data_IF_048020659165
#
_entry.id   IF_048020659165
#
_cell.length_a   1.000
_cell.length_b   1.000
_cell.length_c   1.000
_cell.angle_alpha   90.00
_cell.angle_beta   90.00
_cell.angle_gamma   90.00
#
_symmetry.space_group_name_H-M   'P 1'
#
loop_
_entity.id
_entity.type
_entity.pdbx_description
1 polymer ?
#
# COMPACT_ATOMS: atom_id res chain seq x y z
N UNK A 1 6.41 36.82 51.90
CA UNK A 1 5.33 37.60 52.92
C UNK A 1 4.24 38.23 51.98
N UNK A 2 2.87 37.93 52.01
CA UNK A 2 2.09 37.52 52.98
C UNK A 2 1.08 36.49 52.58
N UNK A 3 0.91 35.63 53.77
CA UNK A 3 -0.70 35.40 53.12
C UNK A 3 -1.75 36.16 54.65
N UNK A 4 -2.65 36.54 53.99
CA UNK A 4 -3.54 35.98 55.13
C UNK A 4 -4.55 35.50 55.26
N UNK A 5 -5.71 34.43 56.11
CA UNK A 5 -6.27 33.23 56.08
C UNK A 5 -7.93 33.96 56.79
N UNK A 6 -8.32 33.24 56.61
CA UNK A 6 -10.04 33.03 57.16
C UNK A 6 -11.18 33.69 57.06
N UNK A 7 -12.18 34.18 57.56
CA UNK A 7 -13.29 32.51 57.77
C UNK A 7 -14.96 33.04 57.83
N UNK A 8 -15.87 32.09 57.49
CA UNK A 8 -17.06 31.86 58.06
C UNK A 8 -18.08 32.97 57.55
N UNK A 9 -19.08 32.76 57.25
CA UNK A 9 -20.50 31.51 57.97
C UNK A 9 -21.54 31.93 57.02
N UNK A 10 -22.80 31.15 55.94
CA UNK A 10 -23.65 29.95 57.43
C UNK A 10 -25.14 30.43 56.71
N UNK A 11 -25.72 29.44 56.08
CA UNK A 11 -26.69 29.32 56.54
C UNK A 11 -27.97 28.49 55.31
N UNK A 12 -28.81 27.20 56.43
CA UNK A 12 -28.91 25.95 56.05
C UNK A 12 -30.49 26.48 55.45
N UNK A 13 -31.15 25.25 54.45
CA UNK A 13 -32.21 25.00 54.38
C UNK A 13 -32.64 22.99 53.62
N UNK A 14 -33.32 23.04 53.95
CA UNK A 14 -33.72 21.62 54.44
C UNK A 14 -34.44 20.72 53.28
N UNK A 15 -33.84 19.74 53.19
CA UNK A 15 -35.14 18.35 52.51
C UNK A 15 -35.89 18.80 51.17
N UNK A 16 -35.28 17.65 50.23
CA UNK A 16 -35.86 16.95 49.85
C UNK A 16 -35.54 15.81 49.03
N UNK A 17 -35.42 14.37 49.60
CA UNK A 17 -34.75 13.20 48.87
C UNK A 17 -35.77 12.69 48.10
N UNK A 18 -36.10 12.69 46.68
CA UNK A 18 -36.47 11.69 46.18
C UNK A 18 -35.73 10.60 45.37
N UNK A 19 -35.79 9.23 45.58
CA UNK A 19 -35.27 8.23 45.04
C UNK A 19 -35.65 7.89 43.98
N UNK A 20 -35.34 8.47 42.30
CA UNK A 20 -36.01 7.67 42.05
C UNK A 20 -35.34 6.34 41.16
N UNK A 21 -35.56 5.32 40.93
CA UNK A 21 -34.41 4.27 40.56
C UNK A 21 -34.44 4.09 39.17
N UNK A 22 -33.83 5.13 38.99
CA UNK A 22 -33.58 5.22 37.26
C UNK A 22 -32.18 4.16 37.08
N UNK A 23 -32.01 3.20 36.59
CA UNK A 23 -31.23 2.50 36.51
C UNK A 23 -30.46 3.56 34.99
N UNK A 24 -29.01 3.73 35.02
CA UNK A 24 -28.60 4.98 34.41
C UNK A 24 -28.45 3.03 32.84
N UNK A 25 -29.37 3.17 32.38
CA UNK A 25 -29.35 3.14 30.79
C UNK A 25 -27.66 3.60 30.14
N UNK A 26 -27.14 2.87 30.24
CA UNK A 26 -25.60 3.22 29.74
C UNK A 26 -25.72 3.85 28.17
N UNK A 27 -26.50 4.74 27.77
CA UNK A 27 -26.44 5.17 26.78
C UNK A 27 -25.34 5.44 26.47
N UNK A 28 -24.78 4.65 25.52
CA UNK A 28 -23.33 4.16 25.02
C UNK A 28 -22.76 5.38 24.21
N UNK A 29 -21.44 5.78 25.03
CA UNK A 29 -20.95 7.19 24.45
C UNK A 29 -20.93 6.72 23.15
N UNK A 30 -20.92 7.52 22.05
CA UNK A 30 -20.68 7.19 20.22
C UNK A 30 -19.01 6.93 20.45
N UNK A 31 -19.04 5.39 20.42
CA UNK A 31 -17.67 4.70 20.36
C UNK A 31 -16.75 5.11 19.35
N UNK A 32 -15.77 6.38 19.55
CA UNK A 32 -15.20 7.13 18.60
C UNK A 32 -13.84 6.76 18.30
N UNK A 33 -13.20 6.22 17.31
CA UNK A 33 -11.87 5.99 18.15
C UNK A 33 -11.18 7.24 17.06
N UNK A 34 -9.60 7.61 16.97
CA UNK A 34 -8.33 8.51 17.12
C UNK A 34 -7.99 8.09 15.54
N UNK A 35 -8.50 7.17 15.00
CA UNK A 35 -7.35 6.91 13.47
C UNK A 35 -7.72 8.10 12.55
N UNK A 36 -8.80 8.40 12.23
CA UNK A 36 -8.61 10.38 11.47
C UNK A 36 -7.96 10.86 12.22
N UNK A 37 -7.79 11.21 13.42
CA UNK A 37 -7.12 12.45 14.25
C UNK A 37 -5.37 11.84 14.10
N UNK A 38 -5.11 10.45 14.12
CA UNK A 38 -3.69 9.97 13.96
C UNK A 38 -3.02 10.08 12.90
N UNK A 39 -3.54 9.69 11.98
CA UNK A 39 -3.38 9.54 10.79
C UNK A 39 -2.81 10.88 10.29
N UNK A 40 -3.28 11.91 10.52
CA UNK A 40 -2.90 13.48 9.94
C UNK A 40 -1.60 14.17 10.89
N UNK A 41 -1.11 13.13 12.03
CA UNK A 41 -0.17 13.87 12.90
C UNK A 41 0.98 13.93 11.71
N UNK A 42 1.97 15.01 12.26
CA UNK A 42 3.04 15.05 11.52
C UNK A 42 4.01 14.38 11.38
N UNK A 43 4.54 13.38 12.31
CA UNK A 43 5.07 11.94 12.70
C UNK A 43 3.86 11.09 11.68
N UNK A 44 3.54 11.24 11.57
CA UNK A 44 2.39 9.83 10.39
C UNK A 44 2.78 10.39 9.42
N UNK A 45 2.85 11.27 9.02
CA UNK A 45 2.80 12.11 7.09
C UNK A 45 4.16 11.86 7.22
N UNK A 46 5.00 12.39 7.85
CA UNK A 46 6.33 11.86 7.76
C UNK A 46 6.73 10.85 7.13
N UNK A 47 5.92 9.62 7.88
CA UNK A 47 6.84 8.23 7.85
C UNK A 47 5.16 7.94 6.09
N UNK A 48 4.40 8.52 5.88
CA UNK A 48 3.80 8.32 4.60
C UNK A 48 4.70 8.54 3.82
N UNK A 49 5.46 9.73 3.63
CA UNK A 49 6.15 10.78 3.14
C UNK A 49 7.53 10.09 2.47
N UNK A 50 8.14 9.71 3.72
CA UNK A 50 9.39 8.90 3.69
C UNK A 50 9.31 7.81 2.57
N UNK A 51 7.89 6.38 2.97
CA UNK A 51 7.33 5.65 1.91
C UNK A 51 6.97 5.65 0.53
N UNK A 52 6.42 7.02 0.53
CA UNK A 52 6.40 7.24 -1.06
C UNK A 52 7.36 7.94 -2.05
N UNK A 53 8.34 8.43 -1.19
CA UNK A 53 9.97 9.37 -1.43
C UNK A 53 10.69 7.86 -1.24
N UNK A 54 11.11 6.80 -1.00
CA UNK A 54 11.63 5.24 -0.71
C UNK A 54 11.02 4.22 -2.08
N UNK A 55 9.92 4.00 -2.18
CA UNK A 55 9.26 3.74 -3.22
C UNK A 55 9.28 4.20 -4.76
N UNK A 56 9.65 6.01 -4.56
CA UNK A 56 9.53 6.75 -5.85
C UNK A 56 11.56 6.49 -6.43
N UNK A 57 11.84 6.60 -5.69
CA UNK A 57 13.28 5.81 -5.84
C UNK A 57 13.52 4.34 -6.50
N UNK A 58 12.80 3.38 -5.88
CA UNK A 58 12.88 2.42 -6.54
C UNK A 58 12.46 2.62 -7.80
N UNK A 59 11.09 2.86 -8.22
CA UNK A 59 10.74 2.75 -9.98
C UNK A 59 11.53 3.81 -10.07
N UNK A 60 11.90 4.93 -9.96
CA UNK A 60 12.91 5.67 -10.56
C UNK A 60 14.00 4.56 -11.36
N UNK A 61 14.71 3.65 -10.44
CA UNK A 61 16.17 3.14 -10.58
C UNK A 61 15.52 2.08 -11.80
N UNK A 62 14.59 1.09 -11.59
CA UNK A 62 13.84 0.32 -12.24
C UNK A 62 13.79 0.72 -13.66
N UNK A 63 13.02 2.23 -13.99
CA UNK A 63 12.70 2.59 -15.10
C UNK A 63 13.86 3.20 -15.76
N UNK A 64 14.56 3.54 -15.58
CA UNK A 64 16.06 3.92 -15.51
C UNK A 64 16.71 2.57 -16.26
N UNK A 65 16.26 1.53 -15.56
CA UNK A 65 17.46 0.25 -15.92
C UNK A 65 16.52 -0.17 -17.48
N UNK A 66 15.27 -0.19 -17.25
CA UNK A 66 14.48 -0.83 -18.50
C UNK A 66 14.80 0.01 -19.91
N UNK A 67 14.90 1.24 -19.93
CA UNK A 67 15.27 2.60 -20.61
C UNK A 67 16.54 1.68 -21.52
N UNK A 68 17.63 2.07 -20.03
CA UNK A 68 18.73 1.34 -21.06
C UNK A 68 18.91 0.33 -21.09
N UNK A 69 18.32 -0.71 -20.93
CA UNK A 69 18.13 -2.20 -21.79
C UNK A 69 17.60 -2.12 -23.28
N UNK A 70 16.43 -0.70 -23.15
CA UNK A 70 15.70 -1.17 -24.34
C UNK A 70 16.59 -0.44 -25.37
N UNK A 71 17.31 0.80 -25.14
CA UNK A 71 18.29 1.05 -25.88
C UNK A 71 19.45 1.17 -26.10
N UNK A 72 19.93 -0.41 -25.45
CA UNK A 72 21.21 -1.09 -25.53
C UNK A 72 20.58 -2.01 -26.55
N UNK A 73 19.50 -2.54 -26.72
CA UNK A 73 18.91 -3.57 -27.47
C UNK A 73 18.25 -2.73 -28.96
N UNK A 74 17.53 -1.64 -29.27
CA UNK A 74 17.22 -0.95 -30.62
C UNK A 74 18.37 -0.29 -31.41
N UNK A 75 19.36 0.13 -30.62
CA UNK A 75 21.06 0.55 -31.06
C UNK A 75 21.27 -1.09 -31.36
N UNK A 76 21.28 -1.81 -30.76
CA UNK A 76 22.62 -3.16 -31.05
C UNK A 76 22.31 -3.84 -32.46
N UNK A 77 20.55 -3.54 -32.86
CA UNK A 77 19.92 -4.15 -33.70
C UNK A 77 19.96 -3.32 -34.92
N UNK A 78 20.42 -1.80 -35.06
CA UNK A 78 20.62 -0.93 -36.30
C UNK A 78 22.18 -0.45 -36.37
N UNK A 79 23.04 -1.09 -35.56
CA UNK A 79 24.28 -0.82 -35.43
C UNK A 79 25.25 -1.59 -37.43
N UNK A 80 26.02 -1.29 -37.04
CA UNK A 80 26.88 -1.97 -38.18
C UNK A 80 27.68 -3.13 -37.55
N UNK A 81 27.57 -3.82 -38.37
CA UNK A 81 27.96 -5.69 -37.67
C UNK A 81 29.50 -5.90 -36.97
N UNK A 82 30.47 -4.34 -36.99
CA UNK A 82 31.36 -4.47 -36.45
C UNK A 82 31.06 -3.77 -35.46
N UNK A 83 30.33 -3.13 -34.94
CA UNK A 83 30.06 -2.69 -33.64
C UNK A 83 28.74 -3.83 -32.56
N UNK A 84 28.07 -4.10 -33.59
CA UNK A 84 27.26 -5.50 -32.68
C UNK A 84 28.15 -6.14 -31.30
N UNK A 85 29.22 -6.80 -31.92
CA UNK A 85 29.55 -7.12 -30.56
C UNK A 85 30.13 -6.14 -29.01
N UNK A 86 30.30 -4.88 -29.49
CA UNK A 86 29.93 -4.00 -28.39
C UNK A 86 28.84 -4.00 -27.73
N UNK A 87 27.66 -3.71 -28.90
CA UNK A 87 26.45 -4.14 -28.01
C UNK A 87 25.88 -4.96 -27.16
N UNK A 88 26.49 -6.37 -27.96
CA UNK A 88 26.43 -7.96 -26.56
C UNK A 88 26.96 -8.03 -25.58
N UNK A 89 28.41 -6.80 -25.38
CA UNK A 89 29.18 -6.66 -24.44
C UNK A 89 28.23 -6.24 -23.21
N UNK A 90 27.69 -4.83 -23.86
CA UNK A 90 26.46 -3.72 -22.89
C UNK A 90 25.64 -4.61 -22.56
N UNK A 91 24.92 -5.30 -22.98
CA UNK A 91 23.76 -6.06 -22.65
C UNK A 91 23.99 -7.02 -21.37
N UNK A 92 24.97 -8.14 -22.16
CA UNK A 92 25.36 -8.74 -21.04
C UNK A 92 26.13 -7.94 -19.76
N UNK A 93 26.79 -6.78 -20.06
CA UNK A 93 27.07 -6.27 -18.03
C UNK A 93 25.82 -5.45 -17.80
N UNK A 94 24.76 -5.27 -18.20
CA UNK A 94 23.50 -4.65 -17.67
C UNK A 94 22.73 -5.64 -16.79
N UNK A 95 22.44 -7.04 -18.11
CA UNK A 95 22.05 -8.14 -17.00
C UNK A 95 22.50 -8.44 -15.98
N UNK A 96 24.22 -9.01 -15.90
CA UNK A 96 25.14 -8.71 -14.49
C UNK A 96 24.75 -7.84 -13.65
N UNK A 97 24.58 -6.50 -14.13
CA UNK A 97 24.78 -5.45 -13.03
C UNK A 97 22.77 -5.67 -12.39
N UNK A 98 22.11 -5.76 -13.36
CA UNK A 98 20.76 -6.34 -12.82
C UNK A 98 20.96 -7.23 -11.63
N UNK A 99 21.20 -8.62 -11.74
CA UNK A 99 21.11 -9.92 -11.13
C UNK A 99 21.92 -9.53 -9.54
N UNK A 100 23.12 -8.62 -9.64
CA UNK A 100 24.23 -8.50 -8.66
C UNK A 100 23.73 -7.50 -7.67
N UNK A 101 23.38 -6.76 -8.14
CA UNK A 101 23.09 -5.12 -8.26
C UNK A 101 22.02 -4.85 -7.69
N UNK A 102 21.27 -4.67 -8.65
CA UNK A 102 19.73 -4.01 -8.94
C UNK A 102 18.96 -4.05 -8.41
N UNK A 103 18.38 -5.26 -8.59
CA UNK A 103 17.31 -6.45 -8.35
C UNK A 103 17.73 -6.70 -6.64
N UNK A 104 18.73 -6.74 -6.36
CA UNK A 104 18.95 -6.39 -4.71
C UNK A 104 18.80 -5.35 -4.30
N UNK A 105 18.84 -4.00 -4.70
CA UNK A 105 18.84 -2.57 -4.20
C UNK A 105 17.62 -2.10 -4.15
N UNK A 106 17.10 -2.62 -5.36
CA UNK A 106 15.12 -2.57 -5.58
C UNK A 106 14.79 -3.08 -4.75
N UNK A 107 15.04 -4.28 -3.94
CA UNK A 107 14.67 -4.81 -3.02
C UNK A 107 14.84 -4.73 -1.53
N UNK A 108 15.68 -3.78 -1.34
CA UNK A 108 15.86 -3.38 -0.22
C UNK A 108 15.30 -1.65 -0.11
N UNK A 109 15.04 -1.16 -0.97
CA UNK A 109 14.25 -0.03 -0.98
C UNK A 109 12.68 -0.39 -0.75
N UNK A 110 12.26 -1.28 -1.14
CA UNK A 110 10.96 -2.00 -1.02
C UNK A 110 10.71 -2.36 0.41
N UNK A 111 11.92 -2.96 1.16
CA UNK A 111 11.57 -3.46 2.29
C UNK A 111 11.80 -2.26 3.22
N UNK A 112 12.14 -1.56 3.21
CA UNK A 112 12.36 -0.24 3.44
C UNK A 112 11.08 0.54 3.66
N UNK A 113 10.41 0.36 2.52
CA UNK A 113 9.21 1.55 2.21
C UNK A 113 7.88 0.64 2.71
N UNK A 114 8.06 -0.70 2.58
CA UNK A 114 6.92 -1.57 4.04
C UNK A 114 7.46 -1.32 4.96
N UNK A 115 8.47 -1.13 5.55
CA UNK A 115 8.72 -1.28 7.27
C UNK A 115 7.89 0.77 7.40
N UNK A 116 8.42 1.26 6.65
CA UNK A 116 7.71 2.67 6.78
C UNK A 116 5.91 2.53 6.76
N UNK A 117 5.78 2.21 5.79
CA UNK A 117 4.29 1.69 5.94
C UNK A 117 3.20 1.07 6.66
N UNK A 118 4.40 -0.08 7.58
CA UNK A 118 3.97 -0.93 8.71
C UNK A 118 4.07 0.32 10.16
N UNK A 119 4.98 0.97 9.94
CA UNK A 119 5.11 2.21 11.46
C UNK A 119 4.35 2.86 11.31
N UNK A 120 3.77 3.60 9.96
CA UNK A 120 2.53 4.00 9.88
C UNK A 120 1.22 3.60 10.38
N UNK A 121 1.14 2.20 9.94
CA UNK A 121 -0.29 1.53 10.57
C UNK A 121 -0.23 0.82 11.51
N UNK A 122 0.95 0.49 11.88
CA UNK A 122 0.67 0.32 13.64
C UNK A 122 0.47 1.52 14.28
N UNK A 123 0.48 2.45 14.10
CA UNK A 123 0.82 3.64 14.97
C UNK A 123 -0.69 4.75 14.60
N UNK A 124 -1.43 4.60 13.80
CA UNK A 124 -2.71 4.87 13.62
C UNK A 124 -3.58 3.99 13.73
N UNK A 125 -3.77 2.90 13.65
CA UNK A 125 -4.16 1.52 14.14
C UNK A 125 -3.95 0.87 15.73
N UNK A 126 -3.49 1.96 16.28
CA UNK A 126 -3.38 1.40 17.37
C UNK A 126 -3.03 0.11 17.55
N UNK A 127 -2.18 -0.94 16.92
CA UNK A 127 -1.44 -2.32 17.03
C UNK A 127 -0.27 -2.28 17.97
N UNK A 128 0.04 -3.38 18.25
CA UNK A 128 1.44 -3.32 18.88
C UNK A 128 2.80 -3.78 17.91
N UNK A 129 3.60 -3.87 17.84
CA UNK A 129 4.70 -4.33 16.87
C UNK A 129 4.95 -6.08 17.50
N UNK A 130 5.36 -6.34 16.16
CA UNK A 130 5.25 -8.20 16.53
C UNK A 130 7.03 -7.97 16.03
N UNK A 131 7.71 -7.80 16.96
CA UNK A 131 9.38 -8.15 16.90
C UNK A 131 9.84 -9.37 16.14
N UNK A 132 9.09 -10.48 15.84
CA UNK A 132 9.74 -11.49 15.08
C UNK A 132 9.52 -10.83 13.46
N UNK A 133 8.50 -10.27 13.17
CA UNK A 133 8.53 -10.33 11.74
C UNK A 133 9.14 -8.72 11.04
N UNK A 134 8.66 -7.43 12.55
CA UNK A 134 9.19 -6.14 12.04
C UNK A 134 10.39 -6.25 13.47
N UNK A 135 11.48 -6.18 13.20
CA UNK A 135 12.75 -7.05 14.12
C UNK A 135 13.08 -5.41 14.79
N UNK A 136 13.26 -4.25 14.02
CA UNK A 136 13.23 -2.85 14.04
C UNK A 136 12.60 -1.96 13.43
N UNK A 137 12.52 -1.04 14.52
CA UNK A 137 11.78 0.44 13.89
C UNK A 137 12.50 1.26 12.90
N UNK A 138 12.39 1.80 12.08
CA UNK A 138 13.06 2.39 11.15
C UNK A 138 13.58 3.69 11.79
N UNK A 139 14.93 3.77 11.48
CA UNK A 139 16.05 4.68 12.91
C UNK A 139 14.94 6.19 11.90
N UNK A 140 15.02 6.80 13.23
CA UNK A 140 14.91 8.15 12.96
C UNK A 140 14.97 9.21 11.93
N UNK A 141 16.53 9.14 11.71
CA UNK A 141 17.72 9.72 10.64
C UNK A 141 17.01 9.12 8.85
N UNK A 142 16.79 8.19 8.97
CA UNK A 142 16.13 7.42 7.93
C UNK A 142 15.02 8.05 7.68
N UNK A 143 14.22 7.83 8.24
CA UNK A 143 12.43 8.20 8.60
C UNK A 143 12.57 10.34 7.79
N UNK A 144 13.78 10.96 8.85
CA UNK A 144 13.84 12.12 8.35
C UNK A 144 14.25 12.53 7.23
N UNK A 145 15.81 11.61 6.62
CA UNK A 145 16.28 11.80 5.39
C UNK A 145 15.59 11.79 3.84
N UNK A 146 14.52 10.64 4.36
CA UNK A 146 13.31 10.69 3.25
C UNK A 146 12.15 11.26 3.42
N UNK A 147 11.75 12.08 4.91
CA UNK A 147 10.58 13.11 4.49
C UNK A 147 11.04 14.69 5.24
N UNK A 148 12.16 15.23 4.61
CA UNK A 148 12.80 16.21 4.58
C UNK A 148 12.44 17.08 3.99
N UNK A 149 11.91 16.43 2.40
CA UNK A 149 11.19 17.78 1.57
C UNK A 149 9.86 17.17 1.40
N UNK A 150 8.99 18.19 0.92
CA UNK A 150 7.94 17.90 0.73
C UNK A 150 7.33 17.61 -0.51
N UNK A 151 6.68 16.39 -0.64
CA UNK A 151 6.38 16.17 -2.29
C UNK A 151 5.65 17.37 -3.44
N UNK A 152 5.61 16.56 -4.22
CA UNK A 152 4.53 17.67 -5.36
C UNK A 152 3.36 17.87 -4.57
N UNK A 153 2.76 19.06 -4.56
CA UNK A 153 1.27 19.75 -3.82
C UNK A 153 0.28 18.49 -3.81
N UNK A 154 0.14 17.75 -5.33
CA UNK A 154 -0.72 16.86 -5.29
C UNK A 154 -0.82 15.90 -4.48
N UNK A 155 0.52 15.16 -4.38
CA UNK A 155 1.03 14.14 -3.85
C UNK A 155 1.12 14.42 -2.17
N UNK A 156 1.09 15.72 -2.03
CA UNK A 156 1.13 16.06 -0.59
C UNK A 156 0.05 16.21 -0.06
N UNK A 157 -0.97 16.31 -0.57
CA UNK A 157 -2.66 16.10 -0.44
C UNK A 157 -3.20 15.33 -0.29
N UNK A 158 -2.39 14.56 -1.02
CA UNK A 158 -2.96 12.48 -0.80
C UNK A 158 -2.60 11.83 0.23
N UNK A 159 -1.12 12.57 1.23
CA UNK A 159 -0.85 11.96 2.61
C UNK A 159 -1.83 12.04 3.47
N UNK A 160 -2.83 12.99 3.50
CA UNK A 160 -3.74 13.46 4.19
C UNK A 160 -5.56 12.53 3.85
N UNK A 161 -5.83 11.79 4.77
CA UNK A 161 -6.69 10.90 4.59
C UNK A 161 -6.45 9.81 3.96
N UNK A 162 -5.25 9.16 4.60
CA UNK A 162 -5.30 7.66 4.26
C UNK A 162 -5.84 6.82 3.87
N UNK A 163 -6.81 6.52 5.60
CA UNK A 163 -8.02 6.19 5.88
C UNK A 163 -8.57 6.71 6.07
N UNK A 164 -10.26 6.23 5.34
CA UNK A 164 -11.61 7.13 5.45
C UNK A 164 -11.88 8.23 6.69
N UNK A 165 -12.20 9.02 6.96
CA UNK A 165 -12.09 9.59 8.35
C UNK A 165 -13.30 9.23 9.00
N UNK A 166 -14.38 9.11 8.17
CA UNK A 166 -15.83 8.04 8.89
C UNK A 166 -15.12 6.86 9.58
N UNK A 167 -14.35 6.29 10.10
CA UNK A 167 -14.05 5.07 10.16
C UNK A 167 -14.00 5.62 12.05
N UNK A 168 -13.66 6.83 12.34
CA UNK A 168 -13.94 6.90 13.44
C UNK A 168 -15.13 7.09 14.33
N UNK A 169 -16.27 6.60 13.72
CA UNK A 169 -17.29 6.36 14.24
C UNK A 169 -17.85 5.43 14.73
N UNK A 170 -16.98 4.50 14.68
CA UNK A 170 -17.32 3.03 15.29
C UNK A 170 -15.74 2.80 16.15
N UNK A 171 -16.31 1.57 17.24
CA UNK A 171 -15.00 1.20 18.14
C UNK A 171 -13.48 1.30 17.33
N UNK A 172 -12.76 1.55 18.05
CA UNK A 172 -11.17 0.92 17.77
C UNK A 172 -11.28 -0.04 16.97
N UNK A 173 -11.42 -1.60 17.42
CA UNK A 173 -11.56 -3.06 16.61
C UNK A 173 -12.11 -2.88 15.33
N UNK A 174 -13.15 -2.22 15.28
CA UNK A 174 -14.04 -2.74 13.92
C UNK A 174 -13.37 -1.30 12.71
N UNK A 175 -12.63 -0.07 13.38
CA UNK A 175 -12.29 0.95 12.46
C UNK A 175 -10.45 0.20 12.12
N UNK A 176 -9.78 -0.58 12.40
CA UNK A 176 -9.00 -1.31 12.39
C UNK A 176 -9.12 -2.31 11.00
N UNK A 177 -9.86 -3.16 11.31
CA UNK A 177 -10.58 -3.80 10.47
C UNK A 177 -10.83 -3.33 9.52
N UNK A 178 -11.82 -2.43 9.04
CA UNK A 178 -11.65 -1.33 7.73
C UNK A 178 -10.75 -0.70 7.12
N UNK A 179 -10.19 -0.10 7.61
CA UNK A 179 -8.64 0.30 7.29
C UNK A 179 -7.96 -0.98 6.99
N UNK A 180 -7.37 -1.88 7.37
CA UNK A 180 -7.32 -3.32 6.65
C UNK A 180 -7.66 -3.96 5.06
N UNK A 181 -8.93 -3.81 5.25
CA UNK A 181 -9.83 -4.24 4.36
C UNK A 181 -9.41 -3.28 3.30
N UNK A 182 -9.40 -1.92 3.55
CA UNK A 182 -9.51 -1.31 2.30
C UNK A 182 -8.04 -0.73 1.93
N UNK A 183 -7.10 -1.18 2.80
CA UNK A 183 -5.79 -1.54 1.98
C UNK A 183 -5.47 -2.97 1.46
N UNK A 184 -6.00 -4.08 1.68
CA UNK A 184 -6.10 -4.98 0.95
C UNK A 184 -6.81 -5.14 -0.59
N UNK A 185 -8.14 -4.79 -0.74
CA UNK A 185 -8.72 -4.09 -2.07
C UNK A 185 -8.32 -3.34 -2.45
N UNK A 186 -7.68 -2.55 -2.50
CA UNK A 186 -7.10 -1.16 -2.99
C UNK A 186 -5.71 -2.10 -3.69
N UNK A 187 -5.16 -2.38 -2.78
CA UNK A 187 -3.85 -3.16 -3.19
C UNK A 187 -4.22 -4.63 -4.68
N UNK A 188 -5.02 -5.36 -4.15
CA UNK A 188 -5.33 -6.49 -5.06
C UNK A 188 -6.12 -5.62 -6.59
N UNK A 189 -7.27 -5.08 -6.21
CA UNK A 189 -7.51 -3.94 -7.48
C UNK A 189 -6.77 -3.38 -8.49
N UNK A 190 -5.86 -2.64 -7.64
CA UNK A 190 -4.84 -1.85 -8.87
C UNK A 190 -3.91 -2.82 -9.56
N UNK A 191 -3.35 -4.21 -8.91
CA UNK A 191 -2.89 -5.28 -9.55
C UNK A 191 -3.19 -6.11 -10.00
N UNK A 192 -4.49 -6.66 -9.87
CA UNK A 192 -5.40 -6.94 -10.91
C UNK A 192 -5.75 -6.33 -12.72
N UNK A 193 -5.49 -5.02 -11.92
CA UNK A 193 -5.96 -3.61 -13.32
C UNK A 193 -5.11 -4.09 -13.87
N UNK A 194 -3.83 -3.24 -13.24
CA UNK A 194 -2.38 -3.24 -13.69
C UNK A 194 -1.83 -4.77 -14.79
N UNK A 195 -1.96 -5.63 -14.12
CA UNK A 195 -1.83 -7.05 -15.16
C UNK A 195 -3.32 -7.22 -16.50
N UNK A 196 -3.95 -7.02 -16.03
CA UNK A 196 -5.04 -7.28 -17.28
C UNK A 196 -4.58 -5.82 -18.45
N UNK A 197 -4.00 -4.62 -17.92
CA UNK A 197 -3.75 -3.58 -18.93
C UNK A 197 -2.33 -3.59 -19.30
N UNK A 198 -1.87 -4.44 -19.10
CA UNK A 198 -0.24 -4.92 -19.50
C UNK A 198 -0.57 -5.72 -20.61
N UNK A 199 -1.56 -6.83 -20.00
CA UNK A 199 -1.64 -8.13 -21.24
C UNK A 199 -2.32 -7.46 -22.35
N UNK A 200 -3.53 -6.63 -21.98
CA UNK A 200 -3.97 -6.10 -22.89
C UNK A 200 -3.55 -5.06 -23.93
N UNK A 201 -2.13 -4.37 -23.41
CA UNK A 201 -1.37 -3.79 -24.48
C UNK A 201 -0.12 -4.68 -25.05
N UNK A 202 -0.09 -5.71 -24.64
CA UNK A 202 1.39 -6.77 -25.07
C UNK A 202 0.64 -7.31 -26.05
N UNK A 203 -0.32 -7.97 -25.99
CA UNK A 203 -1.15 -9.24 -27.05
C UNK A 203 -1.70 -8.72 -28.41
N UNK A 204 -1.83 -7.35 -28.50
CA UNK A 204 -2.49 -6.76 -29.48
C UNK A 204 -1.14 -6.22 -30.26
N UNK A 205 0.07 -5.80 -29.25
CA UNK A 205 1.23 -5.50 -29.96
C UNK A 205 1.59 -6.42 -30.61
N UNK A 206 2.08 -7.52 -30.16
CA UNK A 206 2.94 -9.02 -30.60
C UNK A 206 1.95 -9.41 -31.91
N UNK A 207 0.75 -9.42 -32.09
CA UNK A 207 -0.02 -9.94 -33.00
C UNK A 207 0.19 -8.99 -34.23
N UNK A 208 0.13 -7.50 -34.01
CA UNK A 208 0.36 -6.24 -35.03
C UNK A 208 1.67 -6.40 -35.77
N UNK A 209 2.54 -6.91 -34.77
CA UNK A 209 3.72 -7.06 -35.31
C UNK A 209 3.96 -8.31 -36.11
N UNK A 210 3.20 -9.41 -35.83
CA UNK A 210 3.43 -10.39 -36.81
C UNK A 210 2.75 -10.28 -37.76
N UNK A 211 1.43 -9.45 -37.80
CA UNK A 211 0.93 -9.32 -39.46
C UNK A 211 1.89 -8.47 -39.86
N UNK A 212 2.53 -7.79 -39.44
CA UNK A 212 2.88 -6.34 -39.92
C UNK A 212 4.52 -7.51 -40.61
N UNK A 213 5.07 -8.40 -40.38
CA UNK A 213 5.93 -9.11 -40.87
C UNK A 213 5.67 -9.97 -42.12
N UNK A 214 3.97 -10.40 -41.34
CA UNK A 214 3.59 -11.12 -43.30
C UNK A 214 3.28 -10.41 -44.05
N UNK A 215 2.72 -9.25 -43.97
CA UNK A 215 1.72 -8.24 -44.84
C UNK A 215 3.12 -8.07 -45.76
N UNK A 216 4.35 -7.22 -44.97
CA UNK A 216 5.58 -6.79 -45.59
C UNK A 216 6.22 -8.06 -46.24
N UNK A 217 5.74 -8.86 -46.49
CA UNK A 217 6.81 -10.46 -47.02
C UNK A 217 8.07 -10.67 -46.45
N UNK A 218 8.27 -10.27 -45.06
CA UNK A 218 9.68 -10.35 -44.39
C UNK A 218 9.98 -12.04 -44.74
N UNK A 219 10.88 -11.78 -44.41
CA UNK A 219 11.41 -13.09 -44.63
C UNK A 219 11.49 -14.02 -43.02
N UNK A 220 11.31 -15.58 -43.48
CA UNK A 220 11.26 -16.40 -41.77
C UNK A 220 12.33 -15.99 -40.95
N UNK A 221 13.54 -15.39 -41.38
CA UNK A 221 14.97 -15.26 -40.65
C UNK A 221 15.21 -13.74 -40.59
N UNK A 222 14.38 -12.96 -41.29
CA UNK A 222 14.12 -11.65 -40.65
C UNK A 222 13.08 -11.59 -39.17
N UNK A 223 12.11 -12.08 -39.18
CA UNK A 223 11.15 -12.02 -38.66
C UNK A 223 11.50 -12.87 -37.02
N UNK A 224 12.49 -14.11 -37.53
CA UNK A 224 12.85 -14.84 -35.94
C UNK A 224 13.88 -13.63 -35.46
N UNK A 225 14.72 -13.10 -36.41
CA UNK A 225 15.47 -11.95 -35.56
C UNK A 225 14.57 -11.23 -34.47
N UNK A 226 14.15 -10.67 -35.36
CA UNK A 226 12.87 -9.45 -34.90
C UNK A 226 12.42 -9.87 -33.67
N UNK A 227 12.01 -10.99 -33.70
CA UNK A 227 11.31 -11.71 -32.32
C UNK A 227 12.00 -11.80 -31.28
N UNK A 228 13.53 -12.49 -31.60
CA UNK A 228 14.37 -13.16 -30.68
C UNK A 228 15.02 -11.72 -30.46
N UNK A 229 14.94 -10.59 -31.05
CA UNK A 229 15.48 -8.99 -30.43
C UNK A 229 14.57 -8.45 -29.46
N UNK A 230 13.84 -8.97 -29.03
CA UNK A 230 12.78 -8.68 -28.44
C UNK A 230 11.91 -9.73 -27.01
N UNK A 231 12.80 -10.75 -26.98
CA UNK A 231 12.83 -11.85 -26.30
C UNK A 231 12.66 -11.34 -25.02
N UNK A 232 14.29 -10.47 -24.49
CA UNK A 232 14.11 -10.03 -23.18
C UNK A 232 13.39 -9.68 -22.61
N UNK A 233 12.87 -8.06 -23.06
CA UNK A 233 11.16 -7.52 -22.76
C UNK A 233 9.98 -8.57 -22.48
N UNK A 234 10.00 -9.40 -23.83
CA UNK A 234 8.48 -10.60 -23.47
C UNK A 234 8.90 -11.00 -22.04
N UNK A 235 9.81 -11.71 -21.66
CA UNK A 235 10.87 -12.12 -20.43
C UNK A 235 10.34 -11.65 -19.55
N UNK A 236 10.48 -10.25 -19.33
CA UNK A 236 10.66 -9.45 -18.69
C UNK A 236 8.88 -9.00 -18.02
N UNK A 237 8.40 -8.57 -19.21
CA UNK A 237 7.00 -8.49 -18.92
C UNK A 237 6.22 -9.79 -18.25
N UNK A 238 6.47 -10.89 -18.90
CA UNK A 238 6.09 -12.39 -18.24
C UNK A 238 6.41 -12.58 -17.56
N UNK A 239 7.38 -12.72 -16.55
CA UNK A 239 7.40 -12.57 -15.15
C UNK A 239 6.83 -11.38 -14.39
N UNK A 240 7.07 -9.74 -14.93
CA UNK A 240 5.87 -9.32 -13.92
C UNK A 240 4.54 -9.55 -14.28
N UNK A 241 3.80 -10.08 -15.35
CA UNK A 241 2.73 -10.20 -14.97
C UNK A 241 2.35 -11.51 -14.08
N UNK A 242 3.48 -12.34 -13.72
CA UNK A 242 3.24 -13.79 -12.82
C UNK A 242 3.35 -13.38 -11.81
N UNK A 243 3.95 -12.12 -11.25
CA UNK A 243 4.24 -11.60 -10.17
C UNK A 243 3.36 -11.12 -9.64
N UNK A 244 2.53 -10.18 -9.96
CA UNK A 244 0.77 -9.21 -9.98
C UNK A 244 0.02 -10.26 -10.41
N UNK A 245 -0.39 -11.28 -10.64
CA UNK A 245 -1.08 -12.62 -10.60
C UNK A 245 -0.91 -13.39 -9.35
N UNK A 246 0.20 -13.88 -8.99
CA UNK A 246 0.37 -13.95 -7.39
C UNK A 246 0.48 -13.25 -6.27
N UNK A 247 0.45 -12.17 -6.57
CA UNK A 247 0.33 -10.99 -5.20
C UNK A 247 -1.09 -11.50 -5.53
N UNK A 248 -2.28 -10.80 -6.17
CA UNK A 248 -3.15 -10.77 -6.28
C UNK A 248 -4.22 -11.63 -5.27
N UNK A 249 -3.52 -12.89 -5.93
CA UNK A 249 -3.96 -14.47 -5.36
C UNK A 249 -3.85 -14.47 -3.58
N UNK A 250 -2.06 -13.91 -3.32
CA UNK A 250 -1.96 -13.68 -2.17
C UNK A 250 -3.08 -12.42 -1.32
N UNK A 251 -3.77 -11.76 -1.86
CA UNK A 251 -4.47 -10.89 -1.23
C UNK A 251 -5.90 -11.46 -1.18
N UNK A 252 -6.40 -12.02 -1.66
CA UNK A 252 -7.46 -12.90 -1.77
C UNK A 252 -7.53 -14.07 -0.66
N UNK A 253 -6.40 -14.43 -0.26
CA UNK A 253 -6.13 -15.17 0.53
C UNK A 253 -6.41 -14.02 2.11
N UNK A 254 -5.47 -13.45 1.89
CA UNK A 254 -5.83 -11.98 3.12
C UNK A 254 -6.98 -11.52 3.57
N UNK A 255 -7.69 -11.16 2.29
CA UNK A 255 -9.16 -10.72 1.75
C UNK A 255 -10.26 -12.26 3.16
N UNK A 256 -10.00 -13.20 2.70
CA UNK A 256 -10.74 -14.26 3.53
C UNK A 256 -10.69 -14.49 5.16
N UNK A 257 -8.97 -13.93 5.21
CA UNK A 257 -9.08 -13.83 6.81
C UNK A 257 -9.37 -12.31 7.05
N UNK A 258 -9.64 -11.65 6.26
CA UNK A 258 -10.34 -10.59 7.03
C UNK A 258 -11.66 -10.91 7.14
N UNK A 259 -12.76 -11.39 6.10
CA UNK A 259 -14.05 -11.88 6.08
C UNK A 259 -14.19 -13.10 7.34
N UNK A 260 -13.48 -14.03 7.56
CA UNK A 260 -13.59 -14.49 9.11
C UNK A 260 -13.54 -13.34 10.25
N UNK A 261 -12.31 -12.59 10.27
CA UNK A 261 -12.50 -11.77 11.51
C UNK A 261 -13.57 -10.79 11.67
N UNK A 262 -14.11 -10.77 10.28
CA UNK A 262 -15.34 -9.17 10.43
C UNK A 262 -16.43 -10.47 11.17
N UNK A 263 -16.79 -11.68 10.13
CA UNK A 263 -18.08 -11.96 11.05
C UNK A 263 -17.77 -12.25 12.70
N UNK A 264 -16.62 -12.68 13.21
CA UNK A 264 -16.76 -12.97 14.69
C UNK A 264 -16.48 -11.56 15.09
N UNK A 265 -16.19 -10.54 14.48
CA UNK A 265 -16.13 -9.49 15.51
C UNK A 265 -17.77 -9.05 15.00
N UNK A 266 -18.95 -9.26 13.74
CA UNK A 266 -20.14 -9.01 14.02
C UNK A 266 -21.15 -9.88 15.12
N UNK A 267 -20.42 -10.92 15.33
CA UNK A 267 -20.76 -11.83 16.67
C UNK A 267 -20.28 -11.14 17.93
N UNK A 268 -20.34 -10.04 17.86
CA UNK A 268 -19.58 -9.56 19.30
C UNK A 268 -18.25 -10.71 20.23
N UNK A 269 -17.56 -10.49 19.39
CA UNK A 269 -15.84 -11.30 19.75
C UNK A 269 -15.42 -10.43 20.96
N UNK A 270 -14.50 -10.83 21.69
CA UNK A 270 -14.07 -10.05 22.93
C UNK A 270 -13.10 -9.17 21.70
N UNK A 271 -12.96 -8.00 22.22
CA UNK A 271 -12.07 -7.00 22.16
C UNK A 271 -10.04 -7.13 21.97
N UNK A 272 -9.75 -8.51 22.97
CA UNK A 272 -8.47 -8.60 22.97
C UNK A 272 -8.44 -9.61 21.63
N UNK A 273 -9.10 -10.54 21.36
CA UNK A 273 -9.64 -11.29 20.15
C UNK A 273 -9.32 -10.81 18.83
N UNK A 274 -10.09 -9.67 18.80
CA UNK A 274 -9.92 -9.17 17.53
C UNK A 274 -8.69 -7.96 17.47
N UNK A 275 -8.31 -7.62 18.62
CA UNK A 275 -6.69 -7.17 18.52
C UNK A 275 -5.97 -8.06 17.49
N UNK A 276 -5.80 -9.24 18.42
CA UNK A 276 -4.76 -10.34 17.83
C UNK A 276 -4.99 -10.65 16.72
N UNK A 277 -6.51 -11.30 16.09
CA UNK A 277 -6.75 -11.51 15.30
C UNK A 277 -6.04 -9.79 13.89
N UNK A 278 -6.56 -8.95 14.24
CA UNK A 278 -6.03 -7.19 13.79
C UNK A 278 -4.80 -7.36 13.44
N UNK A 279 -3.65 -7.60 14.36
CA UNK A 279 -2.70 -8.01 14.32
C UNK A 279 -1.82 -9.28 13.75
N UNK A 280 -1.79 -10.26 13.53
CA UNK A 280 -1.63 -11.40 12.61
C UNK A 280 -2.30 -10.91 11.35
N UNK A 281 -3.60 -10.12 10.54
CA UNK A 281 -4.18 -9.48 9.11
C UNK A 281 -2.80 -8.51 8.93
N UNK A 282 -2.26 -8.22 9.96
CA UNK A 282 -1.18 -6.53 9.86
C UNK A 282 0.19 -7.36 9.56
N UNK A 283 0.31 -8.79 10.09
CA UNK A 283 1.77 -8.95 9.54
C UNK A 283 1.41 -9.53 8.54
N UNK A 284 0.24 -10.50 8.02
CA UNK A 284 0.43 -10.98 6.58
C UNK A 284 0.38 -9.48 5.49
N UNK A 285 -0.41 -8.07 5.32
CA UNK A 285 0.01 -7.25 4.97
C UNK A 285 1.41 -6.53 4.71
N UNK A 286 1.72 -6.59 5.93
CA UNK A 286 3.34 -5.83 5.71
C UNK A 286 4.22 -7.03 4.62
N UNK A 287 3.86 -8.42 5.38
CA UNK A 287 5.03 -9.06 4.83
C UNK A 287 4.49 -9.01 2.91
N UNK A 288 3.54 -8.95 3.02
CA UNK A 288 2.56 -9.23 1.75
C UNK A 288 3.43 -7.65 0.39
N UNK A 289 3.28 -6.44 1.37
CA UNK A 289 4.24 -5.45 0.53
C UNK A 289 5.57 -5.48 0.81
N UNK A 290 6.21 -6.22 1.10
CA UNK A 290 7.65 -6.12 1.13
C UNK A 290 8.14 -7.12 -0.18
N UNK A 291 7.03 -8.07 -0.59
CA UNK A 291 7.76 -9.51 -1.47
C UNK A 291 6.86 -9.02 -3.21
N UNK A 292 6.14 -7.68 -3.09
CA UNK A 292 5.45 -7.29 -3.72
C UNK A 292 6.64 -6.65 -5.10
N UNK A 293 5.96 -6.69 -6.52
CA UNK A 293 6.15 -5.49 -7.32
C UNK A 293 5.68 -4.37 -7.54
N UNK A 294 6.71 -3.85 -7.85
CA UNK A 294 6.30 -2.01 -7.85
C UNK A 294 5.34 -1.79 -9.47
N UNK A 295 4.28 -0.84 -8.60
CA UNK A 295 3.30 -0.37 -10.05
C UNK A 295 4.32 0.94 -10.12
N UNK A 296 3.64 1.66 -11.50
CA UNK A 296 4.46 2.81 -11.66
C UNK A 296 3.05 4.02 -11.68
N UNK A 297 4.09 4.86 -11.03
CA UNK A 297 2.54 6.13 -10.61
C UNK A 297 1.98 6.37 -11.46
N UNK A 298 2.50 6.70 -12.89
CA UNK A 298 1.53 6.83 -13.76
C UNK A 298 -0.04 6.09 -13.80
N UNK A 299 0.14 4.71 -13.62
CA UNK A 299 -1.05 3.89 -13.83
C UNK A 299 -1.81 3.58 -12.57
N UNK A 300 -0.86 4.09 -11.61
CA UNK A 300 -1.73 4.47 -9.70
C UNK A 300 -2.51 5.74 -9.86
N UNK A 301 -1.80 6.73 -10.46
CA UNK A 301 -2.91 8.26 -10.58
C UNK A 301 -4.41 8.20 -11.27
N UNK A 302 -3.70 7.38 -12.23
CA UNK A 302 -4.51 7.14 -13.44
C UNK A 302 -5.99 6.28 -12.75
N UNK A 303 -5.70 5.65 -11.74
CA UNK A 303 -6.67 4.64 -10.93
C UNK A 303 -7.09 5.20 -9.66
N UNK A 304 -6.18 6.08 -9.13
CA UNK A 304 -6.70 6.64 -7.57
C UNK A 304 -7.95 6.88 -7.46
N UNK A 305 -8.52 8.02 -8.42
CA UNK A 305 -9.61 8.70 -7.51
C UNK A 305 -11.19 7.83 -7.77
N UNK A 306 -10.88 6.78 -8.73
CA UNK A 306 -12.42 5.55 -8.51
C UNK A 306 -12.19 4.80 -7.60
N UNK A 307 -10.57 4.42 -7.02
CA UNK A 307 -10.38 3.29 -6.04
C UNK A 307 -10.74 4.09 -4.86
N UNK A 308 -10.30 5.67 -4.82
CA UNK A 308 -11.17 5.79 -3.16
C UNK A 308 -12.42 6.54 -3.28
N UNK A 309 -13.24 6.76 -4.63
CA UNK A 309 -14.28 6.53 -4.27
C UNK A 309 -15.03 5.06 -3.70
N UNK A 310 -14.67 3.71 -4.70
CA UNK A 310 -14.73 2.55 -3.70
C UNK A 310 -14.92 2.35 -2.54
N UNK A 311 -13.63 2.49 -2.03
CA UNK A 311 -12.98 2.34 -1.00
C UNK A 311 -13.55 3.19 0.01
N UNK A 312 -14.09 4.36 -0.06
CA UNK A 312 -15.07 5.42 0.80
C UNK A 312 -16.86 5.13 0.56
N UNK A 313 -17.08 4.29 -0.72
CA UNK A 313 -18.19 3.60 -0.38
C UNK A 313 -18.42 2.39 0.73
N UNK A 314 -17.41 1.68 0.36
CA UNK A 314 -17.31 0.02 0.77
C UNK A 314 -17.11 0.30 2.34
N UNK A 315 -16.03 1.59 3.27
CA UNK A 315 -16.28 1.68 4.38
C UNK A 315 -17.56 2.44 5.25
N UNK A 316 -18.20 3.39 4.18
CA UNK A 316 -19.23 3.50 4.75
C UNK A 316 -20.36 1.95 4.81
N UNK A 317 -20.79 1.23 3.76
CA UNK A 317 -21.24 0.01 4.05
C UNK A 317 -20.75 -0.94 5.52
N UNK A 318 -19.71 -0.96 5.93
CA UNK A 318 -18.97 -1.66 6.73
C UNK A 318 -19.42 -1.12 7.85
N UNK A 319 -19.62 0.01 8.34
CA UNK A 319 -19.89 0.71 9.72
C UNK A 319 -21.38 1.06 9.37
N UNK A 320 -21.93 0.97 8.62
CA UNK A 320 -23.45 0.55 8.63
C UNK A 320 -24.04 -0.66 9.07
N UNK A 321 -23.21 -1.84 8.53
CA UNK A 321 -23.52 -3.48 9.07
C UNK A 321 -23.29 -3.51 10.09
N UNK A 322 -21.32 -2.85 10.59
CA UNK A 322 -21.20 -2.66 12.52
C UNK A 322 -22.23 -2.28 13.03
N UNK A 323 -22.94 -1.38 12.88
CA UNK A 323 -23.79 -0.63 13.59
C UNK A 323 -25.29 -1.90 13.72
N UNK A 324 -25.77 -1.65 12.50
CA UNK A 324 -26.83 -2.93 12.51
C UNK A 324 -26.64 -4.37 13.37
N UNK A 325 -25.66 -4.94 13.77
CA UNK A 325 -25.12 -5.81 13.91
C UNK A 325 -24.89 -6.00 15.82
N UNK A 326 -24.44 -4.48 15.84
CA UNK A 326 -23.49 -4.54 17.43
C UNK A 326 -24.51 -3.39 18.79
N UNK A 327 -25.85 -3.08 17.72
CA UNK A 327 -26.89 -2.48 18.54
C UNK A 327 -27.96 -3.85 19.36
#
# INVERSE_FOLDING_TARGET
>A
MTSPKRIASGVWFSTRRIDSYMTPVQASSPQTNNIAIDQVRPEAIDLLRARDRVYGYAKILQGVFVLVMIVIGVLGSVVSADHKPIFGLLGIFALLTDVIYLESHIKRLCKLGAQLGEEFDIKVLNLSRNQFIADRPVAPEDVRRYSAELLHADRERQLHNWYEPQVGQVPLAIGRLICQRTNINYDARLRTSYAARVLQAVLPLMGGLLIACLTLGMSLEATVSLISSLLPVLNWVARDLRKNVEATSQLEKLRSEFDRLWARALDGAMPDELSQGSRRLQDAIFQHRGNTTLITDCFYQRMRSKSEDEAGAAAKRLIEEARTALI
#
